data_IF_852300887977
#
_entry.id   IF_852300887977
#
_cell.length_a   1.000
_cell.length_b   1.000
_cell.length_c   1.000
_cell.angle_alpha   90.00
_cell.angle_beta   90.00
_cell.angle_gamma   90.00
#
_symmetry.space_group_name_H-M   'P 1'
#
loop_
_entity.id
_entity.type
_entity.pdbx_description
1 polymer ?
#
# COMPACT_ATOMS: atom_id res chain seq x y z
N UNK A 1 -27.41 -2.82 6.05
CA UNK A 1 -27.27 -1.72 5.79
C UNK A 1 -25.20 -1.73 4.98
N UNK A 2 -25.24 -1.09 4.28
CA UNK A 2 -24.19 -0.97 2.76
C UNK A 2 -22.87 -0.96 3.77
N UNK A 3 -22.00 -1.87 3.15
CA UNK A 3 -20.72 -1.95 3.39
C UNK A 3 -19.69 -0.79 3.03
N UNK A 4 -19.02 -0.10 3.86
CA UNK A 4 -18.32 1.13 3.62
C UNK A 4 -16.60 0.17 3.80
N UNK A 5 -16.30 -0.48 3.16
CA UNK A 5 -14.96 -0.26 2.62
C UNK A 5 -14.31 1.46 2.26
N UNK A 6 -13.65 2.20 3.17
CA UNK A 6 -13.35 3.44 2.84
C UNK A 6 -12.78 3.05 1.77
N UNK A 7 -12.89 3.21 0.33
CA UNK A 7 -12.01 3.47 -1.14
C UNK A 7 -12.35 4.90 -1.06
N UNK A 8 -11.49 5.55 -1.12
CA UNK A 8 -11.25 6.63 -1.48
C UNK A 8 -10.40 6.56 -3.28
N UNK A 9 -11.31 7.50 -4.21
CA UNK A 9 -10.54 7.63 -5.61
C UNK A 9 -9.52 8.79 -5.50
N UNK A 10 -8.34 8.60 -5.97
CA UNK A 10 -7.27 8.79 -6.40
C UNK A 10 -7.13 9.49 -7.56
N UNK A 11 -6.67 10.42 -7.62
CA UNK A 11 -6.51 11.02 -9.28
C UNK A 11 -4.31 11.71 -9.34
N UNK A 12 -3.97 10.96 -9.48
CA UNK A 12 -2.78 11.56 -10.33
C UNK A 12 -2.36 12.12 -11.38
N UNK A 13 -2.22 13.05 -11.34
CA UNK A 13 -1.62 13.95 -12.37
C UNK A 13 -0.81 13.88 -12.82
N UNK A 14 -0.31 13.46 -14.30
CA UNK A 14 1.12 13.78 -14.30
C UNK A 14 1.70 14.22 -15.78
N UNK A 15 2.56 13.92 -16.91
CA UNK A 15 2.52 14.88 -17.87
C UNK A 15 3.88 13.83 -18.36
N UNK A 16 3.62 13.73 -19.83
CA UNK A 16 5.04 13.38 -20.61
C UNK A 16 5.20 14.25 -21.62
N UNK A 17 6.76 14.33 -21.57
CA UNK A 17 7.48 15.39 -22.60
C UNK A 17 8.46 14.90 -22.99
N UNK A 18 9.26 15.25 -24.40
CA UNK A 18 10.27 14.80 -24.78
C UNK A 18 11.75 15.58 -24.84
N UNK A 19 12.32 14.82 -23.86
CA UNK A 19 14.08 15.48 -23.38
C UNK A 19 14.93 15.70 -24.43
N UNK A 20 15.31 16.83 -24.31
CA UNK A 20 16.61 16.66 -25.74
C UNK A 20 17.66 15.97 -25.24
N UNK A 21 18.51 14.85 -25.60
CA UNK A 21 19.77 13.77 -26.01
C UNK A 21 21.02 14.90 -26.10
N UNK A 22 20.35 14.83 -27.39
CA UNK A 22 21.66 15.70 -28.14
C UNK A 22 21.10 16.12 -29.51
N UNK A 23 21.74 16.73 -29.79
CA UNK A 23 21.51 17.52 -31.54
C UNK A 23 22.78 17.43 -32.08
N UNK A 24 23.23 17.35 -33.24
CA UNK A 24 24.42 16.68 -33.82
C UNK A 24 24.08 17.53 -35.35
N UNK A 25 24.97 18.44 -36.03
CA UNK A 25 24.54 18.84 -37.21
C UNK A 25 26.02 18.93 -38.21
N UNK A 26 25.66 18.16 -39.26
CA UNK A 26 26.24 17.38 -40.05
C UNK A 26 25.97 17.80 -41.81
N UNK A 27 25.62 19.20 -41.33
CA UNK A 27 25.10 20.26 -42.56
C UNK A 27 26.15 20.63 -43.65
N UNK A 28 27.36 21.20 -43.05
CA UNK A 28 28.53 21.61 -44.14
C UNK A 28 29.65 20.14 -44.43
N UNK A 29 29.06 18.62 -43.75
CA UNK A 29 30.19 17.98 -44.34
C UNK A 29 29.49 16.98 -45.34
N UNK A 30 30.38 16.46 -46.35
CA UNK A 30 30.13 15.72 -47.49
C UNK A 30 30.25 14.00 -47.14
N UNK A 31 30.17 14.05 -45.89
CA UNK A 31 30.12 12.22 -46.16
C UNK A 31 29.48 12.40 -44.47
N UNK A 32 29.28 10.99 -44.30
CA UNK A 32 28.18 10.35 -43.18
C UNK A 32 29.19 10.68 -42.10
N UNK A 33 28.57 10.88 -40.73
CA UNK A 33 29.33 10.62 -39.13
C UNK A 33 28.42 9.97 -39.07
N UNK A 34 29.32 8.00 -38.21
CA UNK A 34 28.99 7.56 -36.96
C UNK A 34 29.13 8.21 -35.65
N UNK A 35 27.89 7.79 -35.04
CA UNK A 35 27.89 8.61 -33.78
C UNK A 35 27.49 7.09 -32.62
N UNK A 36 28.46 7.17 -31.43
CA UNK A 36 28.19 5.90 -30.73
C UNK A 36 28.00 6.53 -29.54
N UNK A 37 26.84 6.53 -29.22
CA UNK A 37 26.32 7.34 -27.89
C UNK A 37 25.63 6.66 -26.87
N UNK A 38 26.10 6.66 -25.46
CA UNK A 38 25.59 5.83 -24.24
C UNK A 38 24.43 6.64 -23.67
N UNK A 39 23.26 6.23 -23.27
CA UNK A 39 22.28 7.24 -22.28
C UNK A 39 21.88 5.98 -21.56
N UNK A 40 21.62 7.01 -20.59
CA UNK A 40 21.04 6.19 -19.08
C UNK A 40 19.97 6.21 -19.37
N UNK A 41 18.57 5.30 -19.05
CA UNK A 41 17.30 5.10 -18.62
C UNK A 41 17.32 4.92 -17.11
N UNK A 42 16.48 5.80 -16.93
CA UNK A 42 16.56 6.18 -15.38
C UNK A 42 15.19 5.80 -14.53
N UNK A 43 14.72 5.20 -14.29
CA UNK A 43 13.67 5.09 -13.36
C UNK A 43 13.80 5.51 -11.72
N UNK A 44 13.66 6.72 -11.22
CA UNK A 44 13.21 6.95 -9.63
C UNK A 44 11.62 7.18 -9.40
N UNK A 45 12.01 6.21 -8.25
CA UNK A 45 10.28 6.70 -7.58
C UNK A 45 11.09 6.30 -5.69
N UNK A 46 10.17 7.44 -5.37
CA UNK A 46 10.55 7.49 -4.19
C UNK A 46 8.97 7.51 -3.50
N UNK A 47 8.65 6.61 -2.47
CA UNK A 47 7.20 7.05 -1.58
C UNK A 47 6.69 8.23 -1.36
N UNK A 48 7.62 8.68 0.00
CA UNK A 48 7.94 9.72 0.30
C UNK A 48 7.16 10.96 0.01
N UNK A 49 8.02 11.27 -1.62
CA UNK A 49 7.47 12.48 -2.42
C UNK A 49 5.92 11.58 -2.73
N UNK A 50 5.58 11.12 -3.40
CA UNK A 50 4.55 10.33 -3.86
C UNK A 50 3.29 11.05 -2.71
N UNK A 51 3.56 10.06 -1.76
CA UNK A 51 2.46 10.86 -0.57
C UNK A 51 2.79 12.56 -0.20
N UNK A 52 3.75 13.17 -0.14
CA UNK A 52 3.76 14.53 -0.24
C UNK A 52 2.96 15.37 -1.15
N UNK A 53 3.31 14.35 -2.00
CA UNK A 53 2.48 15.35 -3.44
C UNK A 53 1.01 14.78 -3.87
N UNK A 54 0.56 13.86 -3.05
CA UNK A 54 -0.71 13.38 -3.40
C UNK A 54 -1.33 13.29 -2.12
N UNK A 55 -2.31 14.19 -2.21
CA UNK A 55 -2.89 15.12 -0.87
C UNK A 55 -3.90 14.02 -0.24
N UNK A 56 -4.90 13.70 -1.48
CA UNK A 56 -5.97 12.46 -0.74
C UNK A 56 -5.73 11.15 -0.30
N UNK A 57 -4.10 10.76 -0.17
CA UNK A 57 -3.65 9.67 1.01
C UNK A 57 -3.38 9.92 2.27
N UNK A 58 -4.29 9.12 2.60
CA UNK A 58 -4.38 8.85 4.53
C UNK A 58 -3.72 8.04 4.72
N UNK A 59 -2.25 7.53 4.38
CA UNK A 59 -1.36 6.62 4.79
C UNK A 59 -0.73 7.17 5.97
N UNK A 60 -1.13 6.80 7.25
CA UNK A 60 -0.55 7.43 8.70
C UNK A 60 0.39 6.84 9.18
N UNK A 61 0.09 4.88 8.49
CA UNK A 61 0.93 3.84 9.48
C UNK A 61 1.64 2.85 8.66
N UNK A 62 2.55 2.00 9.00
CA UNK A 62 3.32 1.17 8.64
C UNK A 62 3.22 0.03 9.71
N UNK A 63 3.34 -1.02 8.94
CA UNK A 63 3.37 -2.76 9.68
C UNK A 63 4.49 -3.49 9.07
N UNK A 64 5.33 -3.86 9.67
CA UNK A 64 6.64 -4.85 8.99
C UNK A 64 6.97 -4.25 7.87
N UNK A 65 7.53 -2.87 7.50
CA UNK A 65 7.91 -2.02 6.52
C UNK A 65 6.86 -1.61 5.15
N UNK A 66 5.56 -2.11 5.66
CA UNK A 66 4.31 -1.83 4.37
C UNK A 66 3.31 -0.56 4.85
N UNK A 67 3.20 0.08 4.05
CA UNK A 67 2.26 0.75 4.32
C UNK A 67 0.66 0.13 4.45
N UNK A 68 0.34 0.42 5.59
CA UNK A 68 -1.16 0.06 6.31
C UNK A 68 -1.86 0.12 5.43
N UNK A 69 -2.06 0.08 3.88
CA UNK A 69 -2.75 0.53 3.06
C UNK A 69 -2.43 -0.25 1.37
N UNK A 70 -3.39 -0.17 0.51
CA UNK A 70 -3.16 -0.45 -1.23
C UNK A 70 -3.50 0.22 -2.07
N UNK A 71 -3.05 -0.13 -3.10
CA UNK A 71 -3.21 0.92 -4.33
C UNK A 71 -4.26 -0.03 -5.41
N UNK A 72 -4.70 0.34 -6.16
CA UNK A 72 -5.56 -0.16 -7.11
C UNK A 72 -5.55 0.51 -8.52
N UNK A 73 -4.92 0.25 -9.62
CA UNK A 73 -4.77 1.08 -10.58
C UNK A 73 -5.94 0.81 -11.77
N UNK A 74 -7.15 2.28 -11.87
CA UNK A 74 -8.09 1.87 -12.29
C UNK A 74 -8.36 2.00 -13.74
N UNK A 75 -7.42 3.26 -14.22
CA UNK A 75 -7.09 3.88 -15.81
C UNK A 75 -6.40 5.15 -15.67
N UNK A 76 -5.74 5.18 -16.88
CA UNK A 76 -5.13 6.43 -17.55
C UNK A 76 -6.14 7.19 -18.31
N UNK A 77 -5.85 8.53 -18.20
CA UNK A 77 -7.00 8.94 -19.40
C UNK A 77 -5.77 10.06 -20.01
N UNK A 78 -5.57 10.03 -21.01
CA UNK A 78 -4.48 10.76 -21.99
C UNK A 78 -5.33 11.48 -23.52
N UNK A 79 -5.02 12.97 -23.27
CA UNK A 79 -5.45 13.61 -24.03
C UNK A 79 -5.11 13.63 -25.81
N UNK A 80 -4.26 12.29 -26.23
CA UNK A 80 -3.84 11.56 -27.27
C UNK A 80 -3.40 10.17 -26.90
N UNK A 81 -3.48 9.48 -28.22
CA UNK A 81 -3.29 8.02 -28.26
C UNK A 81 -1.94 7.20 -27.47
N UNK A 82 -1.41 8.20 -27.28
CA UNK A 82 0.36 7.62 -26.99
C UNK A 82 0.20 6.15 -25.91
N UNK A 83 1.02 5.21 -26.27
CA UNK A 83 0.98 4.13 -25.39
C UNK A 83 0.49 3.50 -24.16
N UNK A 84 -0.93 3.29 -24.44
CA UNK A 84 -1.69 2.64 -23.35
C UNK A 84 -0.70 1.81 -22.54
N UNK A 85 0.49 0.80 -23.03
CA UNK A 85 1.22 -0.18 -22.28
C UNK A 85 2.21 0.95 -21.26
N UNK A 86 2.40 2.24 -21.74
CA UNK A 86 3.52 2.74 -20.67
C UNK A 86 2.92 3.13 -19.63
N UNK A 87 1.78 3.53 -19.38
CA UNK A 87 1.22 4.23 -18.48
C UNK A 87 0.52 2.89 -17.22
N UNK A 88 0.18 1.33 -18.12
CA UNK A 88 -0.30 0.57 -17.16
C UNK A 88 1.50 -0.18 -16.01
N UNK A 89 2.45 0.32 -17.25
CA UNK A 89 4.13 0.08 -16.74
C UNK A 89 4.35 0.90 -15.38
N UNK A 90 4.21 2.22 -15.39
CA UNK A 90 4.13 3.75 -14.68
C UNK A 90 3.43 3.27 -13.52
N UNK A 91 2.02 2.93 -13.31
CA UNK A 91 1.24 2.98 -12.22
C UNK A 91 1.36 1.31 -11.59
N UNK A 92 1.69 0.40 -11.86
CA UNK A 92 2.51 -0.74 -11.50
C UNK A 92 3.79 -0.34 -10.46
N UNK A 93 4.91 0.27 -10.95
CA UNK A 93 5.98 0.61 -10.27
C UNK A 93 5.52 1.93 -9.10
N UNK A 94 4.34 2.51 -9.42
CA UNK A 94 3.89 3.47 -8.43
C UNK A 94 3.44 2.81 -7.09
N UNK A 95 1.91 1.60 -7.14
CA UNK A 95 2.30 1.00 -6.63
C UNK A 95 2.95 0.06 -5.70
N UNK A 96 3.74 -0.53 -6.84
CA UNK A 96 4.88 -1.43 -5.96
C UNK A 96 5.86 -0.19 -4.64
N UNK A 97 6.23 0.59 -5.52
CA UNK A 97 7.03 1.93 -4.74
C UNK A 97 6.06 1.92 -3.10
N UNK A 98 4.98 2.06 -3.65
CA UNK A 98 3.98 2.58 -2.16
C UNK A 98 4.07 1.41 -1.26
N UNK A 99 3.56 0.63 -1.73
CA UNK A 99 3.51 -0.72 -1.13
C UNK A 99 4.25 -1.26 -0.01
N UNK A 100 5.82 -1.41 -0.71
CA UNK A 100 6.62 -1.61 -0.16
C UNK A 100 7.58 -0.13 0.61
N UNK A 101 6.91 0.73 0.59
CA UNK A 101 8.15 1.87 1.27
C UNK A 101 9.07 2.20 0.57
N UNK A 102 9.75 1.66 -0.29
CA UNK A 102 10.69 1.69 -1.08
C UNK A 102 11.16 2.88 -2.25
N UNK A 103 12.53 3.18 -2.28
CA UNK A 103 13.32 4.17 -3.03
C UNK A 103 13.51 3.04 -4.13
N UNK A 104 12.79 3.00 -5.40
CA UNK A 104 13.30 2.48 -6.40
C UNK A 104 13.75 3.26 -7.27
N UNK A 105 15.37 2.98 -7.43
CA UNK A 105 16.43 3.41 -8.33
C UNK A 105 16.73 2.41 -9.03
N UNK A 106 16.24 2.35 -10.60
CA UNK A 106 16.74 1.97 -11.13
C UNK A 106 17.42 2.35 -12.84
N UNK A 107 19.05 2.41 -12.76
CA UNK A 107 19.62 2.70 -13.72
C UNK A 107 20.34 1.56 -14.74
N UNK A 108 19.85 1.87 -16.06
CA UNK A 108 20.47 1.04 -17.08
C UNK A 108 21.11 2.00 -18.06
N UNK A 109 22.19 1.76 -18.56
CA UNK A 109 23.12 1.92 -19.78
C UNK A 109 22.19 1.71 -21.21
N UNK A 110 22.34 2.71 -22.19
CA UNK A 110 21.80 1.94 -23.28
C UNK A 110 22.51 2.43 -23.93
N UNK A 111 23.71 1.43 -25.11
CA UNK A 111 24.42 2.01 -25.97
C UNK A 111 23.47 1.91 -27.34
N UNK A 112 24.15 2.58 -28.05
CA UNK A 112 23.35 3.15 -29.42
C UNK A 112 24.13 3.95 -30.69
N UNK A 113 24.11 3.32 -31.77
CA UNK A 113 25.04 3.85 -32.96
C UNK A 113 23.90 4.59 -33.85
N UNK A 114 24.22 5.70 -34.40
CA UNK A 114 23.61 6.78 -35.10
C UNK A 114 24.15 6.87 -36.39
N UNK A 115 23.72 6.65 -37.48
CA UNK A 115 24.27 7.21 -38.50
C UNK A 115 23.58 8.25 -39.00
N UNK A 116 24.45 9.77 -39.28
CA UNK A 116 23.99 11.02 -39.47
C UNK A 116 24.41 11.15 -41.14
N UNK A 117 23.74 11.26 -42.41
CA UNK A 117 23.68 11.63 -43.42
C UNK A 117 24.36 12.77 -43.66
N UNK A 118 25.32 12.58 -45.35
CA UNK A 118 26.04 13.62 -45.34
C UNK A 118 24.95 15.06 -45.49
N UNK A 119 25.51 16.41 -45.20
CA UNK A 119 24.35 17.68 -44.98
C UNK A 119 23.03 17.65 -44.68
N UNK A 120 22.77 16.41 -43.12
CA UNK A 120 21.48 16.42 -42.09
C UNK A 120 22.26 16.88 -41.62
N UNK A 121 20.64 17.01 -40.34
CA UNK A 121 21.01 17.18 -39.10
C UNK A 121 20.18 16.23 -38.16
N UNK A 122 20.62 15.99 -37.14
CA UNK A 122 20.07 14.79 -36.25
C UNK A 122 19.62 15.30 -34.74
N UNK A 123 18.23 15.21 -34.27
CA UNK A 123 18.09 15.87 -32.96
C UNK A 123 17.43 14.26 -32.30
N UNK A 124 17.84 14.28 -31.10
CA UNK A 124 17.33 12.79 -30.44
C UNK A 124 16.93 13.22 -29.34
N UNK A 125 15.59 13.34 -28.72
CA UNK A 125 15.36 13.25 -27.84
C UNK A 125 14.81 11.83 -27.32
N UNK A 126 14.33 11.85 -25.79
CA UNK A 126 13.79 10.55 -24.58
C UNK A 126 12.28 11.01 -24.53
N UNK A 127 11.47 9.95 -24.56
CA UNK A 127 10.47 10.25 -23.88
C UNK A 127 10.93 10.50 -22.29
N UNK A 128 10.04 11.22 -21.50
CA UNK A 128 10.29 11.75 -19.93
C UNK A 128 8.60 11.57 -19.56
N UNK A 129 8.73 10.57 -18.41
CA UNK A 129 7.56 11.09 -17.58
C UNK A 129 7.51 11.68 -16.30
N UNK A 130 6.54 12.32 -15.96
CA UNK A 130 6.47 13.02 -14.33
C UNK A 130 5.28 12.84 -14.13
N UNK A 131 4.81 12.40 -12.70
CA UNK A 131 3.60 12.33 -12.04
C UNK A 131 4.08 12.21 -10.50
N UNK A 132 3.28 13.16 -9.60
CA UNK A 132 3.94 12.71 -8.54
C UNK A 132 4.91 12.92 -7.61
N UNK A 133 5.70 13.77 -8.35
CA UNK A 133 7.28 14.03 -7.94
C UNK A 133 8.19 12.87 -8.42
N UNK A 134 7.97 11.91 -9.16
CA UNK A 134 8.40 10.36 -9.51
C UNK A 134 8.58 11.27 -11.19
N UNK A 135 9.91 10.48 -11.46
CA UNK A 135 10.82 10.86 -12.52
C UNK A 135 10.89 9.86 -13.30
N UNK A 136 10.54 9.14 -15.02
CA UNK A 136 10.85 8.55 -15.29
C UNK A 136 11.63 8.48 -16.58
N UNK A 137 12.71 8.52 -17.09
CA UNK A 137 13.41 8.72 -18.42
C UNK A 137 13.56 7.08 -19.06
N UNK A 138 12.76 6.91 -19.80
CA UNK A 138 12.43 5.94 -20.62
C UNK A 138 13.43 5.76 -21.74
N UNK A 139 13.83 4.47 -22.48
CA UNK A 139 14.65 4.42 -23.51
C UNK A 139 14.13 4.17 -24.76
N UNK A 140 12.77 4.54 -25.16
CA UNK A 140 11.99 5.19 -25.57
C UNK A 140 12.69 6.52 -26.52
N UNK A 141 12.96 6.61 -27.73
CA UNK A 141 13.91 7.87 -28.67
C UNK A 141 13.08 8.22 -29.69
N UNK A 142 13.02 9.32 -30.35
CA UNK A 142 12.67 9.88 -31.60
C UNK A 142 13.26 11.23 -32.06
N UNK A 143 13.20 11.31 -33.28
CA UNK A 143 14.07 12.28 -34.18
C UNK A 143 13.20 13.48 -34.07
N UNK A 144 11.56 12.75 -34.09
CA UNK A 144 10.27 13.69 -34.12
C UNK A 144 9.37 13.42 -33.17
N UNK A 145 9.59 14.39 -32.03
CA UNK A 145 8.95 14.37 -30.40
C UNK A 145 7.35 14.30 -31.06
N UNK A 146 6.62 14.22 -30.41
CA UNK A 146 5.06 14.66 -29.97
C UNK A 146 5.15 15.58 -29.14
N UNK A 147 4.02 16.45 -29.24
CA UNK A 147 3.36 17.41 -28.18
C UNK A 147 3.80 16.99 -26.96
N UNK A 148 3.84 17.56 -25.91
CA UNK A 148 3.83 17.27 -24.39
C UNK A 148 2.16 16.97 -24.41
N UNK A 149 2.19 16.10 -23.34
CA UNK A 149 0.42 15.99 -22.55
C UNK A 149 0.82 15.47 -21.29
N UNK A 150 -0.93 15.86 -20.94
CA UNK A 150 -1.26 15.43 -19.76
C UNK A 150 -1.87 14.08 -19.30
N UNK A 151 -1.52 13.39 -18.53
CA UNK A 151 -2.15 12.28 -17.74
C UNK A 151 -2.68 12.61 -16.60
N UNK A 152 -3.80 11.84 -16.44
CA UNK A 152 -4.57 11.57 -15.41
C UNK A 152 -4.50 10.14 -14.92
N UNK A 153 -4.15 9.73 -14.19
CA UNK A 153 -3.87 8.50 -13.39
C UNK A 153 -4.84 8.24 -12.39
N UNK A 154 -5.78 7.53 -12.56
CA UNK A 154 -7.12 7.30 -11.64
C UNK A 154 -6.95 5.97 -11.22
N UNK A 155 -6.94 5.96 -9.56
CA UNK A 155 -6.26 4.36 -8.29
C UNK A 155 -7.70 4.69 -7.64
N UNK A 156 -7.83 3.57 -6.86
CA UNK A 156 -8.32 3.12 -5.48
C UNK A 156 -7.22 3.34 -5.02
N UNK A 157 -7.84 4.20 -3.57
CA UNK A 157 -6.68 3.73 -2.05
C UNK A 157 -7.94 3.06 -1.16
N UNK A 158 -7.20 2.12 -0.63
CA UNK A 158 -8.09 1.47 0.51
C UNK A 158 -7.07 1.38 1.58
N UNK A 159 -7.52 1.22 2.70
CA UNK A 159 -6.66 1.05 4.20
C UNK A 159 -7.12 0.09 4.71
N UNK A 160 -6.17 -0.73 5.66
CA UNK A 160 -6.74 -2.00 5.70
C UNK A 160 -6.03 -2.09 7.43
N UNK A 161 -6.73 -2.83 8.51
CA UNK A 161 -6.39 -2.93 9.40
C UNK A 161 -4.80 -4.02 9.72
N UNK A 162 -3.92 -3.12 9.98
CA UNK A 162 -2.38 -4.16 10.09
C UNK A 162 -2.29 -5.12 11.04
N UNK A 163 -2.28 -6.21 10.63
CA UNK A 163 -1.81 -7.39 11.97
C UNK A 163 -2.83 -8.08 12.07
N UNK A 164 -4.06 -7.56 11.85
CA UNK A 164 -5.52 -7.72 12.00
C UNK A 164 -5.53 -9.37 12.00
N UNK A 165 -5.63 -9.99 10.66
CA UNK A 165 -5.73 -11.40 9.68
C UNK A 165 -4.58 -12.27 11.33
N UNK A 166 -3.61 -11.67 11.34
CA UNK A 166 -2.59 -12.76 12.17
C UNK A 166 -3.70 -13.28 13.60
N UNK A 167 -3.69 -11.65 14.04
CA UNK A 167 -4.67 -12.09 15.37
C UNK A 167 -6.12 -12.68 15.59
N UNK A 168 -6.76 -12.46 14.32
CA UNK A 168 -7.54 -13.16 13.94
C UNK A 168 -7.48 -14.87 13.79
N UNK A 169 -6.36 -15.00 13.18
CA UNK A 169 -6.00 -16.43 12.81
C UNK A 169 -5.46 -16.93 14.18
N UNK A 170 -4.62 -16.67 14.78
CA UNK A 170 -4.51 -17.43 16.57
C UNK A 170 -5.60 -17.15 17.20
N UNK A 171 -6.48 -16.35 17.55
CA UNK A 171 -7.95 -16.31 17.94
C UNK A 171 -8.81 -18.04 17.41
N UNK A 172 -8.77 -17.95 15.94
CA UNK A 172 -9.72 -19.24 15.64
C UNK A 172 -8.94 -20.55 15.71
N UNK A 173 -7.53 -20.52 16.10
CA UNK A 173 -6.60 -21.64 16.67
C UNK A 173 -6.28 -22.24 17.91
N UNK A 174 -7.34 -20.74 18.95
CA UNK A 174 -7.05 -21.37 20.01
C UNK A 174 -8.18 -22.30 20.80
N UNK A 175 -7.68 -23.35 21.19
CA UNK A 175 -8.49 -24.55 21.73
C UNK A 175 -8.37 -24.98 23.20
N UNK A 176 -8.66 -24.30 24.25
CA UNK A 176 -8.57 -24.25 25.94
C UNK A 176 -9.00 -25.57 25.80
N UNK A 177 -8.22 -25.72 27.27
CA UNK A 177 -8.18 -27.48 27.83
C UNK A 177 -9.18 -27.65 28.27
N UNK A 178 -9.73 -27.37 29.34
CA UNK A 178 -11.06 -27.67 30.07
C UNK A 178 -11.89 -26.05 30.53
N UNK A 179 -11.19 -25.13 30.88
CA UNK A 179 -12.84 -24.04 31.24
C UNK A 179 -12.32 -23.41 30.22
N UNK A 180 -13.58 -22.26 29.82
CA UNK A 180 -13.92 -21.37 28.69
C UNK A 180 -13.85 -21.69 27.34
N UNK A 181 -14.75 -23.26 27.40
CA UNK A 181 -14.37 -23.69 26.13
C UNK A 181 -15.56 -23.06 25.09
N UNK A 182 -16.93 -22.87 25.98
CA UNK A 182 -17.85 -22.18 25.22
C UNK A 182 -17.35 -20.99 24.68
N UNK A 183 -16.78 -20.02 25.80
CA UNK A 183 -16.59 -18.92 25.48
C UNK A 183 -15.64 -18.83 23.90
N UNK A 184 -14.49 -19.64 24.49
CA UNK A 184 -13.70 -19.64 22.88
C UNK A 184 -14.65 -20.35 21.64
N UNK A 185 -15.16 -21.31 21.89
CA UNK A 185 -16.16 -21.71 20.44
C UNK A 185 -17.19 -20.47 20.23
N UNK A 186 -17.42 -19.37 20.85
CA UNK A 186 -19.02 -18.38 19.98
C UNK A 186 -17.50 -17.62 19.79
N UNK A 187 -16.29 -17.30 20.15
CA UNK A 187 -15.90 -16.60 19.32
C UNK A 187 -15.05 -16.71 18.02
N UNK A 188 -14.71 -18.24 17.87
CA UNK A 188 -14.36 -18.67 16.60
C UNK A 188 -15.81 -19.39 15.58
N UNK A 189 -16.68 -19.36 15.93
CA UNK A 189 -18.03 -19.12 15.43
C UNK A 189 -18.25 -17.77 15.15
N UNK A 190 -17.99 -16.90 15.32
CA UNK A 190 -18.22 -15.61 15.15
C UNK A 190 -17.12 -15.08 13.77
N UNK A 191 -15.95 -14.90 14.30
CA UNK A 191 -14.93 -15.33 13.33
C UNK A 191 -15.22 -15.75 12.29
N UNK A 192 -15.35 -17.33 11.56
CA UNK A 192 -15.86 -17.83 10.90
C UNK A 192 -17.18 -17.42 9.89
N UNK A 193 -18.04 -16.94 11.02
CA UNK A 193 -19.44 -16.70 10.05
C UNK A 193 -19.11 -15.57 9.55
N UNK A 194 -18.06 -14.25 9.82
CA UNK A 194 -17.50 -13.18 9.45
C UNK A 194 -16.37 -13.55 8.33
N UNK A 195 -16.05 -14.79 8.12
CA UNK A 195 -14.85 -14.86 7.46
C UNK A 195 -15.19 -14.54 5.59
N UNK A 196 -16.52 -14.93 4.88
CA UNK A 196 -16.62 -14.09 3.95
C UNK A 196 -17.00 -12.61 3.82
N UNK A 197 -16.69 -12.07 4.60
CA UNK A 197 -16.69 -10.55 4.77
C UNK A 197 -15.70 -9.83 3.90
N UNK A 198 -15.99 -8.89 2.90
CA UNK A 198 -14.95 -8.62 2.39
C UNK A 198 -14.00 -7.03 3.25
N UNK A 199 -14.47 -6.56 4.09
CA UNK A 199 -14.37 -5.58 4.98
C UNK A 199 -13.52 -5.95 6.66
N UNK A 200 -12.70 -5.34 6.35
CA UNK A 200 -11.81 -5.84 7.70
C UNK A 200 -12.03 -4.74 9.06
N UNK A 201 -12.72 -4.03 8.49
CA UNK A 201 -13.41 -3.07 9.56
C UNK A 201 -14.95 -3.82 10.47
N UNK A 202 -15.46 -4.44 9.24
CA UNK A 202 -16.68 -4.84 9.97
C UNK A 202 -16.37 -6.11 10.55
N UNK A 203 -15.71 -7.05 10.20
CA UNK A 203 -15.18 -8.14 10.65
C UNK A 203 -14.43 -8.15 12.27
N UNK A 204 -13.73 -6.56 12.11
CA UNK A 204 -13.30 -6.30 13.62
C UNK A 204 -14.45 -5.31 14.50
N UNK A 205 -14.99 -4.98 14.22
CA UNK A 205 -16.26 -4.39 14.51
C UNK A 205 -17.21 -5.40 15.29
N UNK A 206 -17.50 -6.76 14.69
CA UNK A 206 -17.89 -7.80 14.88
C UNK A 206 -17.55 -8.66 15.93
N UNK A 207 -15.92 -8.91 15.62
CA UNK A 207 -15.12 -9.23 16.92
C UNK A 207 -15.38 -8.42 18.21
N UNK A 208 -15.48 -7.43 18.00
CA UNK A 208 -15.25 -6.48 19.17
C UNK A 208 -16.74 -6.64 20.05
N UNK A 209 -17.79 -6.96 19.19
CA UNK A 209 -18.99 -7.21 20.00
C UNK A 209 -19.18 -8.57 20.34
N UNK A 210 -18.47 -9.44 19.93
CA UNK A 210 -18.66 -10.64 20.62
C UNK A 210 -17.33 -10.76 21.70
N UNK A 211 -16.30 -9.89 21.88
CA UNK A 211 -15.35 -10.00 22.94
C UNK A 211 -16.13 -8.90 24.05
N UNK A 212 -17.07 -8.58 24.03
CA UNK A 212 -17.49 -7.08 24.56
C UNK A 212 -19.03 -7.90 25.95
N UNK A 213 -19.09 -9.06 25.40
CA UNK A 213 -20.43 -9.73 25.75
C UNK A 213 -20.65 -11.15 26.55
N UNK A 214 -18.47 -11.27 25.61
CA UNK A 214 -17.97 -12.59 26.72
C UNK A 214 -17.64 -12.50 27.84
N UNK A 215 -18.63 -13.50 28.66
CA UNK A 215 -18.16 -13.81 29.93
C UNK A 215 -18.05 -15.01 30.77
N UNK A 216 -16.66 -15.57 30.78
CA UNK A 216 -16.32 -16.95 31.00
C UNK A 216 -16.98 -17.22 32.67
N UNK A 217 -17.72 -18.17 32.52
CA UNK A 217 -18.17 -19.16 33.98
C UNK A 217 -17.31 -19.23 34.47
N UNK A 218 -15.77 -19.46 34.49
CA UNK A 218 -14.75 -19.53 35.54
C UNK A 218 -13.46 -19.18 35.97
N UNK A 219 -12.12 -19.24 35.41
CA UNK A 219 -11.13 -18.90 35.13
C UNK A 219 -11.11 -17.79 34.45
N UNK A 220 -10.27 -16.84 34.80
CA UNK A 220 -10.07 -15.66 34.08
C UNK A 220 -11.02 -14.33 34.03
N UNK A 221 -11.97 -14.26 34.74
CA UNK A 221 -13.29 -13.36 34.99
C UNK A 221 -12.18 -11.69 35.03
N UNK A 222 -11.39 -11.45 35.79
CA UNK A 222 -11.07 -10.11 36.04
C UNK A 222 -10.27 -9.97 34.28
N UNK A 223 -9.66 -10.01 34.03
CA UNK A 223 -8.78 -10.48 32.67
C UNK A 223 -9.73 -10.33 31.54
N UNK A 224 -10.96 -11.12 31.30
CA UNK A 224 -12.09 -10.95 30.34
C UNK A 224 -13.32 -9.83 30.94
N UNK A 225 -13.15 -9.08 31.92
CA UNK A 225 -13.41 -7.71 32.26
C UNK A 225 -12.82 -6.49 31.91
N UNK A 226 -11.29 -6.61 31.95
CA UNK A 226 -10.70 -6.14 31.28
C UNK A 226 -11.07 -5.48 29.96
N UNK A 227 -11.00 -6.72 28.98
CA UNK A 227 -11.22 -7.08 27.98
C UNK A 227 -12.81 -6.45 27.42
N UNK A 228 -13.96 -6.49 28.17
CA UNK A 228 -15.47 -6.46 27.98
C UNK A 228 -15.08 -4.78 27.88
N UNK A 229 -14.67 -4.35 28.87
CA UNK A 229 -14.35 -2.70 28.98
C UNK A 229 -13.38 -2.07 27.84
N UNK A 230 -12.71 -2.80 27.26
CA UNK A 230 -12.11 -2.30 26.32
C UNK A 230 -12.52 -2.37 25.42
N UNK A 231 -13.37 -3.43 24.69
CA UNK A 231 -14.01 -3.40 23.84
C UNK A 231 -15.43 -2.09 23.90
N UNK A 232 -16.17 -2.29 24.93
CA UNK A 232 -17.01 -1.18 24.95
C UNK A 232 -16.83 0.46 24.94
N UNK A 233 -15.31 0.19 25.53
CA UNK A 233 -14.57 1.96 25.21
C UNK A 233 -14.63 2.05 23.67
N UNK A 234 -13.89 0.95 22.66
CA UNK A 234 -14.25 0.93 21.31
C UNK A 234 -15.57 1.21 20.94
N UNK A 235 -16.32 0.16 20.86
CA UNK A 235 -17.79 0.08 20.52
C UNK A 235 -18.30 1.91 20.73
N UNK A 236 -18.15 2.18 21.77
CA UNK A 236 -18.58 3.66 21.80
C UNK A 236 -18.42 4.59 21.27
N UNK A 237 -17.06 4.95 20.98
CA UNK A 237 -15.90 5.51 20.15
C UNK A 237 -16.25 4.98 18.73
N UNK A 238 -16.46 3.96 17.92
CA UNK A 238 -16.29 3.42 16.85
C UNK A 238 -17.02 4.48 15.48
N UNK A 239 -17.68 5.37 15.66
CA UNK A 239 -17.97 6.18 14.34
C UNK A 239 -16.97 7.56 14.62
N UNK A 240 -16.28 7.53 15.79
CA UNK A 240 -15.64 9.27 15.53
C UNK A 240 -14.63 8.86 15.30
N UNK A 241 -14.17 8.53 14.62
CA UNK A 241 -13.18 8.27 13.59
C UNK A 241 -13.26 6.83 12.59
N UNK A 242 -13.06 7.59 10.94
CA UNK A 242 -13.07 6.51 10.01
C UNK A 242 -11.73 5.50 10.50
N UNK A 243 -10.21 5.99 10.83
CA UNK A 243 -9.23 5.59 11.33
C UNK A 243 -9.34 4.04 11.82
N UNK A 244 -9.49 3.28 11.98
CA UNK A 244 -9.43 1.93 13.27
C UNK A 244 -8.77 1.16 13.52
N UNK A 245 -7.10 2.20 13.32
CA UNK A 245 -5.72 1.47 13.45
C UNK A 245 -5.85 1.75 15.13
N UNK A 246 -6.00 2.77 15.59
CA UNK A 246 -5.83 3.21 16.69
C UNK A 246 -6.26 2.43 17.86
N UNK A 247 -8.06 2.28 17.32
CA UNK A 247 -8.99 0.94 18.17
C UNK A 247 -7.99 -0.38 18.13
N UNK A 248 -7.55 -0.76 16.83
CA UNK A 248 -6.66 -2.07 16.92
C UNK A 248 -5.68 -2.18 17.94
N UNK A 249 -4.87 -0.92 17.99
CA UNK A 249 -3.37 -1.19 18.62
C UNK A 249 -3.89 -1.16 20.41
N UNK A 250 -5.31 0.05 20.53
CA UNK A 250 -5.94 -0.37 21.75
C UNK A 250 -6.55 -1.78 22.57
N UNK A 251 -6.86 -2.59 21.39
CA UNK A 251 -7.66 -4.11 21.90
C UNK A 251 -6.29 -5.08 21.73
N UNK A 252 -5.24 -4.76 20.85
CA UNK A 252 -4.13 -5.59 20.93
C UNK A 252 -2.96 -5.38 22.03
N UNK A 253 -3.24 -3.90 22.70
CA UNK A 253 -2.48 -3.50 24.16
C UNK A 253 -3.18 -4.24 24.98
N UNK A 254 -4.39 -4.15 25.40
CA UNK A 254 -4.66 -5.04 26.46
C UNK A 254 -4.70 -6.30 26.04
N UNK A 255 -4.66 -7.09 25.21
CA UNK A 255 -4.90 -8.28 25.07
C UNK A 255 -3.33 -8.91 25.45
N UNK A 256 -2.03 -8.01 24.86
CA UNK A 256 -0.93 -8.06 25.27
C UNK A 256 -0.84 -8.20 26.94
N UNK A 257 -1.57 -7.28 28.01
CA UNK A 257 -1.51 -7.35 29.09
C UNK A 257 -2.10 -8.35 29.90
N UNK A 258 -2.75 -8.90 29.33
CA UNK A 258 -3.61 -10.43 30.08
C UNK A 258 -2.43 -11.42 30.82
N UNK A 259 -2.73 -12.07 31.62
CA UNK A 259 -1.84 -12.75 32.02
C UNK A 259 -2.52 -13.81 33.03
N UNK A 260 -3.37 -15.06 32.29
CA UNK A 260 -4.29 -15.94 32.62
C UNK A 260 -3.92 -16.62 33.99
N UNK A 261 -4.92 -17.32 34.93
CA UNK A 261 -4.46 -18.25 35.52
C UNK A 261 -3.59 -19.43 34.82
N UNK A 262 -3.74 -20.79 35.50
CA UNK A 262 -2.71 -21.98 35.07
C UNK A 262 -3.73 -22.23 33.68
N UNK A 263 -4.99 -22.49 33.53
CA UNK A 263 -6.02 -22.99 32.42
C UNK A 263 -5.96 -22.63 31.38
N UNK A 264 -5.45 -21.62 31.47
CA UNK A 264 -5.45 -21.15 29.44
C UNK A 264 -3.73 -20.25 29.20
N UNK A 265 -3.06 -20.53 29.68
CA UNK A 265 -1.82 -19.69 29.81
C UNK A 265 -1.21 -19.54 28.61
N UNK A 266 -1.37 -21.10 27.77
CA UNK A 266 -0.40 -21.15 26.28
C UNK A 266 -0.96 -20.60 25.58
N UNK A 267 -2.84 -20.40 25.28
CA UNK A 267 -3.69 -19.95 24.73
C UNK A 267 -3.07 -18.25 24.66
N UNK A 268 -3.39 -18.20 25.61
CA UNK A 268 -3.06 -16.39 25.98
C UNK A 268 -1.44 -16.08 25.77
N UNK A 269 -0.24 -17.12 25.90
CA UNK A 269 0.87 -16.45 25.11
C UNK A 269 1.13 -16.46 23.82
N UNK A 270 0.32 -17.22 23.27
CA UNK A 270 -0.11 -16.70 21.64
C UNK A 270 -0.45 -15.77 21.15
N UNK A 271 -1.58 -15.55 21.77
CA UNK A 271 -2.49 -14.27 21.39
C UNK A 271 -1.48 -12.75 21.97
N UNK A 272 -0.93 -12.88 23.09
CA UNK A 272 0.20 -12.16 23.57
C UNK A 272 1.25 -11.64 22.47
N UNK A 273 1.70 -12.60 22.51
CA UNK A 273 3.11 -12.43 20.77
C UNK A 273 2.56 -12.05 19.90
N UNK A 274 1.39 -12.59 19.45
CA UNK A 274 0.72 -11.44 18.00
C UNK A 274 0.37 -10.11 18.63
N UNK A 275 0.01 -9.91 19.90
CA UNK A 275 -0.76 -8.35 20.39
C UNK A 275 0.71 -7.69 20.31
N UNK A 276 1.97 -8.13 20.61
CA UNK A 276 2.88 -7.65 20.85
C UNK A 276 3.57 -7.34 19.34
N UNK A 277 3.70 -8.03 18.56
CA UNK A 277 4.06 -8.09 17.04
C UNK A 277 3.49 -7.12 16.75
N UNK A 278 2.06 -7.13 16.71
CA UNK A 278 1.36 -5.84 16.17
C UNK A 278 1.23 -4.48 16.59
N UNK A 279 1.64 -4.31 17.90
CA UNK A 279 2.09 -3.14 18.93
C UNK A 279 3.57 -2.87 18.69
N UNK A 280 4.02 -3.42 18.30
CA UNK A 280 5.50 -3.44 17.94
C UNK A 280 5.78 -2.92 16.53
N UNK A 281 4.71 -3.29 15.52
CA UNK A 281 5.49 -2.88 13.93
C UNK A 281 4.54 -2.15 13.31
N UNK A 282 3.40 -1.92 14.14
CA UNK A 282 2.39 -0.69 13.81
C UNK A 282 3.39 0.81 14.47
N UNK A 283 3.61 1.76 13.16
CA UNK A 283 4.33 2.59 13.72
C UNK A 283 3.49 3.84 12.30
N UNK A 284 3.94 4.86 13.20
CA UNK A 284 3.54 6.11 12.23
C UNK A 284 4.56 6.42 11.35
N UNK A 285 3.71 6.69 9.91
CA UNK A 285 4.96 7.71 9.33
C UNK A 285 5.23 8.99 9.67
#
# INVERSE_FOLDING_TARGET
MLNVETKSELRVTGRYYWELLFNLDNSKNKASITLKESYEYIKKINYKNFLKNTNNIKAEYTYENKIAASLEFLRAKASSEISHSFHIEMSNELIVGFEKCEEITETKKVDKEFIIGPRSTLKVYRLVYEAAGQIFKSDIISSEPEPEVIIDLDFLYKTYLPGFDKLVNVLVNTHPGKDNIKEWEKIRDNIIEYSDVKSNNIRFHELLKVLSITTPSRDNRLEWSSIRETCNQILSSWDTSDDKIPFLKKLTARLATITPGSSNKIEWAKIREVSNIINSNIKHL
#
